data_IF_617165131191
#
_entry.id   IF_617165131191
#
_cell.length_a   1.000
_cell.length_b   1.000
_cell.length_c   1.000
_cell.angle_alpha   90.00
_cell.angle_beta   90.00
_cell.angle_gamma   90.00
#
_symmetry.space_group_name_H-M   'P 1'
#
loop_
_entity.id
_entity.type
_entity.pdbx_description
1 polymer ?
#
# COMPACT_ATOMS: atom_id res chain seq x y z
N UNK A 1 -37.07 -27.67 -34.15
CA UNK A 1 -36.26 -28.90 -34.50
C UNK A 1 -34.83 -28.44 -33.36
N UNK A 2 -35.18 -28.62 -32.52
CA UNK A 2 -34.24 -28.02 -31.48
C UNK A 2 -32.62 -29.05 -31.08
N UNK A 3 -31.74 -28.15 -31.19
CA UNK A 3 -30.55 -28.53 -31.26
C UNK A 3 -29.94 -27.42 -29.68
N UNK A 4 -29.33 -28.56 -29.09
CA UNK A 4 -29.31 -28.31 -27.60
C UNK A 4 -27.57 -28.35 -27.95
N UNK A 5 -27.06 -26.55 -28.00
CA UNK A 5 -25.36 -26.45 -27.95
C UNK A 5 -24.84 -26.67 -26.11
N UNK A 6 -23.92 -28.09 -26.34
CA UNK A 6 -23.10 -27.99 -25.34
C UNK A 6 -22.27 -27.43 -24.01
N UNK A 7 -22.29 -27.47 -23.47
CA UNK A 7 -21.55 -26.06 -22.43
C UNK A 7 -20.03 -26.88 -22.25
N UNK A 8 -19.25 -26.55 -22.23
CA UNK A 8 -17.81 -26.91 -22.40
C UNK A 8 -17.28 -26.06 -21.01
N UNK A 9 -17.36 -26.75 -19.93
CA UNK A 9 -16.85 -26.48 -18.59
C UNK A 9 -15.50 -26.97 -18.32
N UNK A 10 -14.61 -25.92 -18.79
CA UNK A 10 -13.16 -26.29 -18.47
C UNK A 10 -12.98 -25.92 -16.93
N UNK A 11 -12.96 -27.41 -16.56
CA UNK A 11 -12.53 -27.87 -14.94
C UNK A 11 -10.85 -27.24 -15.06
N UNK A 12 -10.33 -26.33 -14.86
CA UNK A 12 -8.84 -26.28 -13.78
C UNK A 12 -8.32 -26.75 -12.67
N UNK A 13 -7.47 -28.00 -12.72
CA UNK A 13 -7.21 -28.58 -11.10
C UNK A 13 -6.72 -27.69 -10.58
N UNK A 14 -7.24 -27.57 -9.34
CA UNK A 14 -6.60 -27.08 -8.16
C UNK A 14 -4.94 -27.14 -7.30
N UNK A 15 -4.11 -26.91 -8.06
CA UNK A 15 -2.46 -27.41 -7.31
C UNK A 15 -2.79 -26.90 -5.92
N UNK A 16 -3.07 -27.95 -4.67
CA UNK A 16 -3.30 -28.12 -3.13
C UNK A 16 -1.82 -28.28 -2.75
N UNK A 17 -0.98 -27.30 -2.48
CA UNK A 17 0.31 -27.80 -2.24
C UNK A 17 0.12 -27.72 -1.01
N UNK A 18 -0.08 -28.84 -0.51
CA UNK A 18 0.12 -29.58 0.71
C UNK A 18 1.81 -29.36 1.25
N UNK A 19 1.94 -28.74 2.19
CA UNK A 19 3.31 -28.28 2.49
C UNK A 19 3.81 -28.38 4.04
N UNK A 20 3.44 -29.27 4.52
CA UNK A 20 3.32 -29.14 6.11
C UNK A 20 4.97 -29.65 6.26
N UNK A 21 5.69 -29.32 7.61
CA UNK A 21 6.64 -29.59 8.36
C UNK A 21 7.85 -28.62 8.42
N UNK A 22 8.06 -27.87 9.47
CA UNK A 22 9.25 -27.78 9.94
C UNK A 22 9.09 -26.69 10.97
N UNK A 23 8.51 -27.11 12.32
CA UNK A 23 8.36 -26.99 13.68
C UNK A 23 9.83 -26.52 13.73
N UNK A 24 10.11 -25.43 13.75
CA UNK A 24 11.39 -24.86 14.34
C UNK A 24 11.48 -24.68 15.53
N UNK A 25 12.61 -24.84 16.39
CA UNK A 25 12.61 -24.87 18.12
C UNK A 25 11.80 -23.47 18.00
N UNK A 26 11.65 -23.18 19.36
CA UNK A 26 11.31 -22.28 20.11
C UNK A 26 12.24 -21.77 21.13
N UNK A 27 13.46 -21.65 20.73
CA UNK A 27 14.54 -20.72 21.64
C UNK A 27 14.04 -19.42 22.99
N UNK A 28 14.18 -20.16 24.29
CA UNK A 28 13.72 -18.99 25.07
C UNK A 28 14.06 -17.30 24.52
N UNK A 29 13.29 -16.37 24.73
CA UNK A 29 13.70 -15.19 23.95
C UNK A 29 14.17 -14.59 26.07
N UNK A 30 14.89 -14.47 25.84
CA UNK A 30 15.82 -13.96 26.94
C UNK A 30 15.99 -12.22 26.33
N UNK A 31 15.46 -11.80 27.17
CA UNK A 31 15.08 -10.43 27.63
C UNK A 31 16.47 -9.57 28.03
N UNK A 32 17.34 -9.22 26.84
CA UNK A 32 18.22 -8.31 27.18
C UNK A 32 17.96 -7.59 26.96
N UNK A 33 18.18 -6.54 28.16
CA UNK A 33 17.55 -5.41 28.32
C UNK A 33 18.98 -4.70 28.22
N UNK A 34 19.44 -4.38 26.97
CA UNK A 34 20.38 -3.63 26.64
C UNK A 34 20.51 -2.26 27.21
N UNK A 35 21.80 -1.26 28.03
CA UNK A 35 21.46 -0.24 28.83
C UNK A 35 21.69 0.91 27.93
N UNK A 36 20.69 1.63 28.42
CA UNK A 36 20.61 3.02 27.78
C UNK A 36 21.55 3.92 27.91
N UNK A 37 22.54 4.18 27.64
CA UNK A 37 23.57 5.48 26.66
C UNK A 37 24.24 5.08 25.70
N UNK A 38 24.09 6.09 24.75
CA UNK A 38 24.47 6.18 23.18
C UNK A 38 23.44 7.23 22.57
N UNK A 39 23.63 8.47 22.77
CA UNK A 39 23.42 9.72 21.74
C UNK A 39 22.96 9.10 20.50
N UNK A 40 21.50 8.82 19.89
CA UNK A 40 21.27 7.90 18.70
C UNK A 40 21.71 8.79 17.43
N UNK A 41 22.70 8.76 16.50
CA UNK A 41 23.16 9.82 15.56
C UNK A 41 22.04 10.29 14.92
N UNK A 42 21.39 11.59 14.40
CA UNK A 42 20.75 12.07 14.03
C UNK A 42 20.00 10.91 13.05
N UNK A 43 19.01 10.28 13.11
CA UNK A 43 17.90 9.43 12.43
C UNK A 43 17.73 10.11 11.15
N UNK A 44 18.75 10.07 10.04
CA UNK A 44 18.75 10.76 8.42
C UNK A 44 17.52 9.66 8.23
N UNK A 45 16.29 10.05 7.12
CA UNK A 45 15.63 9.46 6.86
C UNK A 45 16.28 8.55 5.59
N UNK A 46 15.95 6.98 5.40
CA UNK A 46 16.70 6.40 4.29
C UNK A 46 16.55 7.03 3.19
N UNK A 47 17.08 8.08 2.78
CA UNK A 47 17.08 9.20 1.11
C UNK A 47 17.05 7.83 0.32
N UNK A 48 15.85 7.73 -0.54
CA UNK A 48 15.19 6.76 -1.73
C UNK A 48 16.67 6.90 -2.99
N UNK A 49 16.62 5.72 -3.73
CA UNK A 49 17.35 5.59 -4.69
C UNK A 49 18.01 6.64 -5.64
N UNK A 50 18.85 6.59 -6.22
CA UNK A 50 19.10 7.89 -7.15
C UNK A 50 18.45 8.30 -8.07
N UNK A 51 18.28 9.39 -8.45
CA UNK A 51 17.08 10.06 -9.43
C UNK A 51 16.76 9.81 -10.61
N UNK A 52 17.18 8.79 -11.09
CA UNK A 52 16.92 8.05 -12.34
C UNK A 52 15.91 7.16 -12.26
N UNK A 53 15.55 6.50 -10.68
CA UNK A 53 14.61 6.04 -10.24
C UNK A 53 13.19 6.94 -9.94
N UNK A 54 13.11 7.99 -9.52
CA UNK A 54 12.06 8.95 -9.36
C UNK A 54 11.41 8.84 -10.50
N UNK A 55 11.42 9.25 -11.69
CA UNK A 55 10.77 9.03 -13.05
C UNK A 55 9.60 7.98 -12.81
N UNK A 56 10.39 6.92 -12.51
CA UNK A 56 9.03 5.76 -12.51
C UNK A 56 8.36 5.39 -11.07
N UNK A 57 8.94 5.79 -9.44
CA UNK A 57 8.31 5.92 -8.89
C UNK A 57 6.71 7.32 -8.89
N UNK A 58 7.07 7.88 -9.47
CA UNK A 58 6.16 9.25 -9.54
C UNK A 58 4.61 9.03 -10.26
N UNK A 59 5.51 8.12 -11.75
CA UNK A 59 4.63 7.40 -13.13
C UNK A 59 3.67 6.98 -11.73
N UNK A 60 4.04 5.53 -11.03
CA UNK A 60 3.53 4.61 -10.65
C UNK A 60 2.74 5.31 -9.38
N UNK A 61 2.87 6.37 -8.66
CA UNK A 61 2.42 6.90 -7.69
C UNK A 61 1.20 8.14 -8.02
N UNK A 62 1.27 8.89 -9.55
CA UNK A 62 -0.09 8.84 -10.02
C UNK A 62 -0.86 7.88 -10.29
N UNK A 63 -0.53 7.08 -10.91
CA UNK A 63 -1.33 6.14 -11.54
C UNK A 63 -2.40 5.54 -10.32
N UNK A 64 -1.66 5.34 -9.17
CA UNK A 64 -2.36 4.49 -7.96
C UNK A 64 -3.52 6.09 -7.49
N UNK A 65 -2.96 7.03 -7.45
CA UNK A 65 -4.23 8.10 -7.24
C UNK A 65 -5.29 8.42 -8.20
N UNK A 66 -4.82 8.29 -9.20
CA UNK A 66 -5.51 8.12 -10.67
C UNK A 66 -6.65 7.48 -10.46
N UNK A 67 -6.59 5.53 -9.98
CA UNK A 67 -7.22 5.00 -9.61
C UNK A 67 -8.33 5.00 -8.44
N UNK A 68 -7.92 5.80 -7.03
CA UNK A 68 -8.62 6.15 -6.39
C UNK A 68 -9.65 7.51 -6.80
N UNK A 69 -9.02 8.53 -7.64
CA UNK A 69 -10.26 9.41 -7.92
C UNK A 69 -10.90 8.63 -9.18
N UNK A 70 -10.85 7.84 -9.77
CA UNK A 70 -11.75 6.89 -10.44
C UNK A 70 -12.39 5.87 -9.94
N UNK A 71 -13.40 6.39 -8.87
CA UNK A 71 -14.39 5.85 -7.81
C UNK A 71 -15.70 6.59 -7.65
N UNK A 72 -16.62 5.75 -7.76
CA UNK A 72 -17.66 6.94 -7.47
C UNK A 72 -17.82 7.32 -6.11
N UNK A 73 -17.34 6.70 -5.37
CA UNK A 73 -17.08 6.99 -4.04
C UNK A 73 -16.36 8.88 -3.40
N UNK A 74 -15.51 9.06 -4.61
CA UNK A 74 -14.26 9.87 -4.63
C UNK A 74 -15.28 11.16 -5.13
N UNK A 75 -16.39 10.83 -6.25
CA UNK A 75 -17.03 11.62 -6.79
C UNK A 75 -17.94 12.01 -5.41
N UNK A 76 -18.70 11.37 -5.05
CA UNK A 76 -19.65 11.66 -3.91
C UNK A 76 -19.16 12.26 -2.91
N UNK A 77 -17.81 12.50 -2.34
CA UNK A 77 -17.07 13.38 -1.33
C UNK A 77 -17.18 14.28 -2.23
N UNK A 78 -16.67 14.64 -3.57
CA UNK A 78 -16.16 16.02 -4.04
C UNK A 78 -17.48 16.57 -3.98
N UNK A 79 -18.82 16.44 -4.32
CA UNK A 79 -19.94 16.91 -4.11
C UNK A 79 -20.11 17.41 -3.10
N UNK A 80 -20.26 16.09 -1.94
CA UNK A 80 -20.53 16.87 -0.93
C UNK A 80 -19.37 17.69 0.09
N UNK A 81 -18.42 17.78 -0.30
CA UNK A 81 -17.37 18.53 0.48
C UNK A 81 -16.60 18.97 -0.69
N UNK A 82 -16.70 20.64 -0.73
CA UNK A 82 -15.92 21.71 -1.50
C UNK A 82 -14.78 21.63 -1.37
N UNK A 83 -14.23 22.06 -2.20
CA UNK A 83 -12.23 22.38 -1.88
C UNK A 83 -12.19 23.49 -0.46
N UNK A 84 -12.65 24.40 -0.92
CA UNK A 84 -12.38 25.34 0.48
C UNK A 84 -12.96 24.90 1.95
N UNK A 85 -13.19 23.62 2.10
CA UNK A 85 -13.74 23.31 3.35
C UNK A 85 -13.24 22.04 3.65
N UNK A 86 -12.00 21.33 2.60
CA UNK A 86 -11.65 20.65 2.62
C UNK A 86 -9.71 21.15 3.56
N UNK A 87 -9.65 20.32 4.97
CA UNK A 87 -8.60 20.61 5.97
C UNK A 87 -7.84 19.75 5.62
N UNK A 88 -6.50 20.56 5.69
CA UNK A 88 -5.57 19.74 5.07
C UNK A 88 -4.74 19.31 6.59
N UNK A 89 -4.36 17.38 6.29
CA UNK A 89 -3.85 17.00 7.81
C UNK A 89 -4.75 17.17 8.68
N UNK A 90 -6.67 17.01 8.41
CA UNK A 90 -7.59 16.78 9.15
C UNK A 90 -7.81 15.16 8.85
N UNK A 91 -8.59 14.56 10.24
CA UNK A 91 -9.10 12.98 10.17
C UNK A 91 -10.56 13.21 9.54
N UNK A 92 -11.07 14.46 9.61
CA UNK A 92 -12.52 14.58 8.80
C UNK A 92 -12.32 14.62 7.27
N UNK A 93 -11.30 15.20 7.08
CA UNK A 93 -11.09 15.37 5.39
C UNK A 93 -9.81 14.65 4.53
N UNK A 94 -10.31 13.42 4.01
CA UNK A 94 -9.33 12.48 3.30
C UNK A 94 -8.44 13.94 2.17
N UNK A 95 -7.22 13.10 2.07
CA UNK A 95 -6.28 14.41 1.83
C UNK A 95 -5.55 13.29 0.84
N UNK A 96 -5.15 13.63 -0.79
CA UNK A 96 -4.75 12.45 -1.62
C UNK A 96 -3.18 12.85 -1.08
N UNK A 97 -2.16 11.89 -1.26
CA UNK A 97 -0.77 12.15 -0.64
C UNK A 97 0.32 12.86 -2.17
N UNK A 98 0.98 14.07 -1.66
CA UNK A 98 2.30 14.22 -2.67
C UNK A 98 2.85 13.03 -3.22
N UNK A 99 3.07 12.60 -4.88
CA UNK A 99 3.12 12.44 -5.64
C UNK A 99 4.87 12.39 -5.29
N UNK A 100 5.27 13.74 -5.32
CA UNK A 100 6.82 13.83 -5.73
C UNK A 100 7.38 14.22 -3.88
N UNK A 101 6.93 13.47 -3.30
CA UNK A 101 7.38 13.35 -2.01
C UNK A 101 8.27 12.18 -1.56
N UNK A 102 9.48 12.49 -1.12
CA UNK A 102 10.45 11.41 -0.93
C UNK A 102 10.06 10.59 0.30
N UNK A 103 9.50 9.22 -0.25
CA UNK A 103 8.49 8.84 1.03
C UNK A 103 9.14 7.66 0.79
N UNK A 104 9.79 6.64 1.35
CA UNK A 104 9.97 4.97 0.68
C UNK A 104 8.50 4.42 0.05
N UNK A 105 8.48 3.09 -0.32
CA UNK A 105 7.39 2.58 -0.62
C UNK A 105 6.04 2.12 0.25
N UNK A 106 7.14 1.20 1.18
CA UNK A 106 6.43 0.88 2.50
C UNK A 106 5.69 2.66 2.77
N UNK A 107 6.07 3.45 3.29
CA UNK A 107 5.52 5.02 4.10
C UNK A 107 4.41 5.38 2.87
N UNK A 108 4.57 5.36 1.70
CA UNK A 108 3.73 5.70 0.10
C UNK A 108 2.55 4.90 0.44
N UNK A 109 2.37 4.27 0.60
CA UNK A 109 1.25 2.85 0.72
C UNK A 109 0.58 3.06 1.75
N UNK A 110 1.12 3.32 2.87
CA UNK A 110 0.38 3.21 3.91
C UNK A 110 -0.32 5.07 3.95
N UNK A 111 0.16 6.08 3.34
CA UNK A 111 -0.46 7.05 2.87
C UNK A 111 -1.74 6.92 1.86
N UNK A 112 -1.86 5.83 0.86
CA UNK A 112 -2.97 5.89 0.24
C UNK A 112 -4.28 5.03 0.91
N UNK A 113 -3.55 4.13 1.37
CA UNK A 113 -4.32 3.42 2.61
C UNK A 113 -5.74 3.83 3.29
N UNK A 114 -5.34 4.86 3.81
CA UNK A 114 -5.56 6.00 5.16
C UNK A 114 -6.68 6.42 4.88
#
# INVERSE_FOLDING_TARGET
>A
MNTVGVNHVSSQPSKRRDGGSARTDVLPRTKRHKPCAAASPPVVPPVLDPPNSAHTRVAQRQKMIAKGKNTAGYDAYRRQVPVEQRRPRSMDTPSTPDVHRDVPNKRWQGLVRA
#
